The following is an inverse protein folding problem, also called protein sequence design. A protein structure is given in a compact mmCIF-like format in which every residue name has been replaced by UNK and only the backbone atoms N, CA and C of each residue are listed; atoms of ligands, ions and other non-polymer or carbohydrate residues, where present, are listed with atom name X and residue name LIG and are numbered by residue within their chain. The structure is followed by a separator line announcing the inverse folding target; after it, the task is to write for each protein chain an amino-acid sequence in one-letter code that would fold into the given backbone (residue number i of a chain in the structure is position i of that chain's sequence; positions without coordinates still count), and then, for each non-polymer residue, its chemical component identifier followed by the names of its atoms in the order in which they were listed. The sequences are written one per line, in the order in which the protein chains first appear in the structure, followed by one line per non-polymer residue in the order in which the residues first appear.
data_IF_648218301036
#
_entry.id   IF_648218301036
#
_cell.length_a   1.000
_cell.length_b   1.000
_cell.length_c   1.000
_cell.angle_alpha   90.00
_cell.angle_beta   90.00
_cell.angle_gamma   90.00
#
_symmetry.space_group_name_H-M   'P 1'
#
loop_
_entity.id
_entity.type
_entity.pdbx_description
1 polymer ?
#
# COMPACT_ATOMS: atom_id res chain seq x y z
N UNK A 1 36.06 -11.47 64.36
CA UNK A 1 35.82 -10.51 63.56
C UNK A 1 36.08 -10.66 62.03
N UNK A 2 37.68 -11.33 62.12
CA UNK A 2 37.91 -11.64 60.87
C UNK A 2 37.25 -12.52 59.63
N UNK A 3 36.12 -13.42 60.57
CA UNK A 3 35.24 -14.13 59.66
C UNK A 3 34.15 -13.91 59.21
N UNK A 4 33.35 -12.56 60.04
CA UNK A 4 32.38 -12.01 59.83
C UNK A 4 32.45 -10.53 58.96
N UNK A 5 33.72 -10.08 58.76
CA UNK A 5 34.00 -9.42 57.44
C UNK A 5 34.10 -10.11 56.05
N UNK A 6 34.50 -11.38 56.40
CA UNK A 6 34.15 -12.25 54.91
C UNK A 6 32.77 -12.76 54.52
N UNK A 7 32.17 -13.02 55.69
CA UNK A 7 30.63 -13.50 55.46
C UNK A 7 29.63 -11.72 55.00
N UNK A 8 29.77 -10.51 55.05
CA UNK A 8 29.72 -9.49 54.50
C UNK A 8 30.33 -9.17 53.35
N UNK A 9 31.14 -10.02 52.77
CA UNK A 9 31.86 -9.19 51.38
C UNK A 9 30.85 -10.21 50.86
N UNK A 10 30.39 -11.87 51.13
CA UNK A 10 30.09 -12.99 50.47
C UNK A 10 28.27 -11.84 49.84
N UNK A 11 27.69 -11.34 50.63
CA UNK A 11 26.34 -10.61 50.11
C UNK A 11 26.12 -9.68 49.31
N UNK A 12 27.38 -9.15 48.49
CA UNK A 12 27.29 -7.86 47.80
C UNK A 12 27.27 -8.53 46.21
N UNK A 13 27.31 -10.02 45.65
CA UNK A 13 26.96 -10.27 44.18
C UNK A 13 25.20 -9.89 44.49
N UNK A 14 24.91 -8.94 44.16
CA UNK A 14 23.85 -8.47 43.91
C UNK A 14 23.86 -9.11 42.42
N UNK A 15 23.70 -10.10 41.50
CA UNK A 15 23.48 -10.28 40.11
C UNK A 15 22.64 -9.61 39.56
N UNK A 16 23.06 -8.14 38.94
CA UNK A 16 22.25 -7.12 38.55
C UNK A 16 22.14 -8.13 37.14
N UNK A 17 21.16 -8.31 37.81
CA UNK A 17 20.06 -8.90 36.01
C UNK A 17 20.32 -7.53 35.33
N UNK A 18 20.63 -7.29 34.07
CA UNK A 18 20.69 -6.43 33.43
C UNK A 18 19.68 -7.11 32.40
N UNK A 19 18.06 -6.61 32.26
CA UNK A 19 17.36 -7.06 31.03
C UNK A 19 18.20 -6.62 29.85
N UNK A 20 18.46 -7.28 29.28
CA UNK A 20 18.76 -7.25 27.71
C UNK A 20 17.44 -6.79 26.96
N UNK A 21 17.56 -5.27 26.66
CA UNK A 21 16.77 -4.90 25.97
C UNK A 21 16.40 -5.84 24.04
N UNK A 22 15.21 -6.48 24.14
CA UNK A 22 15.15 -7.06 22.93
C UNK A 22 14.24 -6.15 21.79
N UNK A 23 15.55 -6.15 21.22
CA UNK A 23 15.17 -5.26 19.62
C UNK A 23 14.59 -6.39 18.16
N UNK A 24 13.70 -5.71 17.78
CA UNK A 24 13.08 -6.87 16.42
C UNK A 24 13.05 -5.88 15.26
N UNK A 25 13.76 -5.89 14.32
CA UNK A 25 13.39 -5.28 12.67
C UNK A 25 12.90 -5.51 12.25
N UNK A 26 12.00 -5.23 11.66
CA UNK A 26 10.64 -5.61 10.27
C UNK A 26 11.04 -5.03 9.15
N UNK A 27 11.23 -5.72 8.02
CA UNK A 27 11.23 -4.95 6.42
C UNK A 27 9.47 -5.22 5.93
N UNK A 28 8.90 -3.52 5.63
CA UNK A 28 7.65 -3.75 5.59
C UNK A 28 7.43 -3.91 4.27
N UNK A 29 8.13 -3.55 3.09
CA UNK A 29 7.92 -3.70 1.66
C UNK A 29 7.90 -4.89 1.93
N UNK A 30 8.70 -5.62 1.78
CA UNK A 30 9.33 -7.18 2.13
C UNK A 30 7.42 -7.73 2.54
N UNK A 31 6.72 -7.65 3.85
CA UNK A 31 5.79 -7.83 3.94
C UNK A 31 4.78 -7.82 3.23
N UNK A 32 4.84 -6.80 2.59
CA UNK A 32 3.44 -6.30 1.75
C UNK A 32 3.44 -7.35 0.28
N UNK A 33 5.10 -7.21 -0.08
CA UNK A 33 5.09 -8.08 -1.06
C UNK A 33 4.49 -9.50 -0.80
N UNK A 34 4.72 -10.21 0.29
CA UNK A 34 4.56 -11.33 0.47
C UNK A 34 3.36 -12.08 0.62
N UNK A 35 2.80 -11.11 1.48
CA UNK A 35 0.78 -11.26 1.76
C UNK A 35 0.03 -11.42 0.47
N UNK A 36 -0.01 -13.21 0.68
CA UNK A 36 -1.02 -13.59 -0.80
C UNK A 36 -2.46 -13.18 -0.74
N UNK A 37 -3.15 -12.37 0.46
CA UNK A 37 -4.43 -11.91 0.23
C UNK A 37 -4.18 -10.31 -0.29
N UNK A 38 -2.86 -9.78 0.02
CA UNK A 38 -2.92 -8.21 -0.71
C UNK A 38 -2.50 -8.21 -1.85
N UNK A 39 -2.08 -9.26 -2.47
CA UNK A 39 -2.07 -9.48 -4.19
C UNK A 39 -3.24 -10.43 -4.45
N UNK A 40 -4.39 -10.68 -4.09
CA UNK A 40 -5.65 -11.40 -4.47
C UNK A 40 -6.39 -9.88 -4.58
N UNK A 41 -6.36 -9.18 -3.54
CA UNK A 41 -7.10 -8.27 -3.14
C UNK A 41 -6.91 -7.14 -4.26
N UNK A 42 -5.59 -6.71 -4.83
CA UNK A 42 -5.03 -5.74 -5.36
C UNK A 42 -5.29 -6.50 -6.45
N UNK A 43 -5.03 -7.20 -7.47
CA UNK A 43 -5.70 -7.97 -8.96
C UNK A 43 -7.03 -8.03 -8.37
N UNK A 44 -8.08 -8.43 -7.68
CA UNK A 44 -9.21 -8.06 -7.42
C UNK A 44 -9.91 -6.30 -8.08
N UNK A 45 -8.68 -5.28 -7.18
CA UNK A 45 -9.39 -4.05 -7.59
C UNK A 45 -9.15 -3.48 -9.06
N UNK A 46 -7.67 -4.20 -9.37
CA UNK A 46 -7.65 -4.00 -11.00
C UNK A 46 -8.25 -4.21 -11.77
N UNK A 47 -9.24 -5.75 -11.80
CA UNK A 47 -9.78 -5.87 -12.39
C UNK A 47 -11.36 -5.50 -12.45
N UNK A 48 -11.47 -4.70 -11.35
CA UNK A 48 -12.62 -4.10 -11.28
C UNK A 48 -12.94 -2.75 -11.56
N UNK A 49 -11.80 -1.99 -12.22
CA UNK A 49 -11.56 -1.00 -12.67
C UNK A 49 -11.15 -1.15 -14.20
N UNK A 50 -10.89 -2.03 -14.42
CA UNK A 50 -10.27 -2.07 -16.05
C UNK A 50 -11.46 -1.95 -16.99
N UNK A 51 -12.71 -2.41 -17.08
CA UNK A 51 -13.76 -2.00 -18.11
C UNK A 51 -14.26 -0.77 -18.28
N UNK A 52 -14.11 0.28 -17.00
CA UNK A 52 -14.31 1.34 -16.93
C UNK A 52 -13.24 2.52 -17.66
N UNK A 53 -11.68 1.90 -17.26
CA UNK A 53 -10.58 2.02 -18.32
C UNK A 53 -10.76 2.08 -19.86
N UNK A 54 -10.83 0.57 -20.30
CA UNK A 54 -11.15 0.08 -21.84
C UNK A 54 -12.53 1.28 -22.40
N UNK A 55 -13.05 1.34 -21.70
CA UNK A 55 -14.52 2.61 -22.24
C UNK A 55 -13.71 3.91 -22.16
N UNK A 56 -13.09 4.36 -21.38
CA UNK A 56 -12.47 5.87 -21.44
C UNK A 56 -11.32 6.17 -22.40
N UNK A 57 -10.58 4.57 -22.87
CA UNK A 57 -9.63 4.87 -23.75
C UNK A 57 -10.71 4.93 -25.15
N UNK A 58 -11.60 4.25 -25.09
CA UNK A 58 -12.67 3.71 -26.47
C UNK A 58 -13.11 5.11 -27.02
N UNK A 59 -13.75 5.91 -25.81
CA UNK A 59 -14.06 7.44 -26.03
C UNK A 59 -12.93 8.23 -26.95
N UNK A 60 -12.18 8.18 -25.65
CA UNK A 60 -10.87 9.01 -26.32
C UNK A 60 -10.68 8.89 -27.94
N UNK A 61 -10.17 7.56 -28.23
CA UNK A 61 -10.00 7.08 -29.56
C UNK A 61 -11.36 7.55 -30.59
N UNK A 62 -12.66 7.31 -30.04
CA UNK A 62 -13.42 8.11 -30.78
C UNK A 62 -13.85 9.89 -30.84
N UNK A 63 -12.93 10.54 -29.82
CA UNK A 63 -12.79 11.38 -29.81
C UNK A 63 -11.76 12.27 -30.38
N UNK A 64 -10.91 11.45 -31.05
CA UNK A 64 -9.64 12.11 -32.05
C UNK A 64 -10.10 11.48 -33.04
N UNK A 65 -10.78 10.71 -33.38
CA UNK A 65 -11.63 9.88 -34.54
C UNK A 65 -12.18 11.25 -35.44
N UNK A 66 -13.07 11.90 -34.14
CA UNK A 66 -13.86 13.05 -34.66
C UNK A 66 -13.23 14.03 -35.49
N UNK A 67 -12.34 14.51 -34.49
CA UNK A 67 -11.58 15.91 -34.20
C UNK A 67 -10.76 15.49 -35.87
N UNK A 68 -10.09 14.05 -35.86
CA UNK A 68 -9.49 14.25 -37.80
C UNK A 68 -10.35 14.49 -38.58
N UNK A 69 -11.62 13.70 -38.31
CA UNK A 69 -12.72 13.98 -39.60
C UNK A 69 -12.65 14.79 -39.84
N UNK A 70 -13.29 15.94 -38.51
CA UNK A 70 -13.56 17.72 -38.82
C UNK A 70 -12.62 18.57 -39.12
N UNK A 71 -11.18 18.08 -39.30
CA UNK A 71 -9.74 18.89 -39.72
C UNK A 71 -9.88 19.15 -41.22
N UNK A 72 -10.34 17.43 -41.69
CA UNK A 72 -10.51 17.21 -43.50
C UNK A 72 -11.89 17.76 -44.09
N UNK A 73 -13.08 18.26 -43.17
CA UNK A 73 -14.61 18.64 -43.79
C UNK A 73 -14.12 20.27 -44.13
N UNK A 74 -14.61 20.48 -45.58
CA UNK A 74 -14.86 21.52 -46.26
C UNK A 74 -15.68 22.52 -45.57
N UNK A 75 -15.46 23.41 -44.62
CA UNK A 75 -16.11 24.87 -44.02
C UNK A 75 -17.23 25.33 -44.87
N UNK A 76 -16.93 25.41 -46.33
CA UNK A 76 -17.68 25.94 -47.12
C UNK A 76 -18.87 25.46 -47.69
N UNK A 77 -18.74 24.13 -47.80
CA UNK A 77 -19.98 23.76 -48.20
C UNK A 77 -21.34 23.07 -47.12
N UNK A 78 -20.90 23.24 -45.46
CA UNK A 78 -21.91 23.26 -44.93
C UNK A 78 -21.41 23.68 -43.64
N UNK A 79 -21.91 24.86 -43.08
CA UNK A 79 -21.18 25.68 -41.66
C UNK A 79 -22.01 25.05 -40.42
N UNK A 80 -23.46 24.86 -40.96
CA UNK A 80 -24.33 24.37 -39.88
C UNK A 80 -23.60 22.82 -39.56
N UNK A 81 -23.34 21.77 -39.96
CA UNK A 81 -23.14 20.66 -40.10
C UNK A 81 -21.61 20.60 -39.11
N UNK A 82 -20.75 21.64 -39.62
CA UNK A 82 -19.47 21.84 -38.80
C UNK A 82 -19.31 22.18 -37.38
N UNK A 83 -20.83 23.29 -37.16
CA UNK A 83 -20.74 24.14 -35.82
C UNK A 83 -21.30 22.72 -34.47
N UNK A 84 -22.27 21.50 -35.34
CA UNK A 84 -22.96 20.76 -34.71
C UNK A 84 -22.08 19.76 -34.21
N UNK A 85 -20.92 19.26 -35.15
CA UNK A 85 -19.68 18.30 -34.96
C UNK A 85 -18.76 19.17 -33.94
N UNK A 86 -18.56 20.26 -33.91
CA UNK A 86 -17.64 20.79 -32.90
C UNK A 86 -18.54 20.62 -31.61
N UNK A 87 -19.26 21.06 -31.44
CA UNK A 87 -20.22 21.27 -30.39
C UNK A 87 -20.29 20.08 -29.48
N UNK A 88 -20.37 18.94 -30.49
CA UNK A 88 -20.76 16.74 -30.31
C UNK A 88 -19.11 17.13 -29.83
N UNK A 89 -18.10 17.14 -30.34
CA UNK A 89 -16.61 16.93 -29.69
C UNK A 89 -16.46 17.62 -28.36
N UNK A 90 -16.44 18.91 -28.30
CA UNK A 90 -16.74 19.77 -26.89
C UNK A 90 -17.76 18.54 -26.16
N UNK A 91 -18.24 18.10 -26.21
CA UNK A 91 -19.61 17.37 -25.19
C UNK A 91 -18.91 16.37 -24.75
N UNK A 92 -18.60 15.21 -25.77
CA UNK A 92 -17.38 14.54 -25.70
C UNK A 92 -16.22 14.81 -25.04
N UNK A 93 -15.58 15.41 -24.92
CA UNK A 93 -14.52 15.91 -24.35
C UNK A 93 -14.97 16.17 -22.88
N UNK A 94 -15.49 17.24 -22.38
CA UNK A 94 -15.89 17.63 -21.24
C UNK A 94 -16.52 16.09 -20.42
N UNK A 95 -17.28 15.05 -21.08
CA UNK A 95 -17.92 14.12 -20.41
C UNK A 95 -16.78 12.80 -20.00
N UNK A 96 -15.56 12.66 -21.21
CA UNK A 96 -14.32 12.28 -20.95
C UNK A 96 -13.90 12.72 -19.87
N UNK A 97 -13.06 13.77 -19.87
CA UNK A 97 -12.55 15.06 -18.51
C UNK A 97 -13.36 14.34 -17.39
N UNK A 98 -14.87 14.64 -17.15
CA UNK A 98 -15.58 14.38 -15.69
C UNK A 98 -15.16 12.96 -15.42
N UNK A 99 -15.96 12.04 -16.96
CA UNK A 99 -15.66 10.48 -16.58
C UNK A 99 -14.45 10.34 -15.75
N UNK A 100 -13.27 10.66 -16.29
CA UNK A 100 -11.81 10.19 -15.91
C UNK A 100 -11.43 10.47 -14.87
N UNK A 101 -11.74 11.76 -14.21
CA UNK A 101 -11.43 12.56 -13.02
C UNK A 101 -12.15 11.55 -11.94
N UNK A 102 -13.68 11.25 -12.10
CA UNK A 102 -14.42 10.42 -10.99
C UNK A 102 -13.59 8.99 -10.95
N UNK A 103 -12.91 8.40 -11.93
CA UNK A 103 -12.41 6.99 -12.33
C UNK A 103 -11.38 7.38 -11.60
N UNK A 104 -10.41 7.83 -11.37
CA UNK A 104 -9.03 7.99 -10.96
C UNK A 104 -9.48 8.31 -9.25
N UNK A 105 -10.05 8.86 -9.11
CA UNK A 105 -10.54 9.11 -7.47
C UNK A 105 -11.29 8.16 -7.30
N UNK A 106 -12.20 7.78 -7.88
CA UNK A 106 -12.60 6.12 -6.83
C UNK A 106 -11.54 4.49 -7.24
N UNK A 107 -10.55 4.95 -8.10
CA UNK A 107 -9.72 3.79 -8.25
C UNK A 107 -8.58 4.41 -7.01
N UNK A 108 -8.34 5.56 -6.56
CA UNK A 108 -7.12 6.27 -5.60
C UNK A 108 -8.30 5.60 -4.06
N UNK A 109 -9.33 6.29 -3.70
CA UNK A 109 -9.96 5.86 -2.81
C UNK A 109 -10.03 4.58 -2.27
N UNK A 110 -10.05 3.77 -3.26
CA UNK A 110 -10.22 1.93 -3.10
C UNK A 110 -8.67 1.51 -2.74
N UNK A 111 -7.66 2.03 -3.31
CA UNK A 111 -6.41 1.50 -3.22
C UNK A 111 -6.02 2.43 -1.87
N UNK A 112 -6.27 3.60 -1.20
CA UNK A 112 -6.40 3.69 0.23
C UNK A 112 -6.55 2.74 1.28
N UNK A 113 -8.02 2.69 0.99
CA UNK A 113 -8.76 1.43 1.64
C UNK A 113 -8.07 0.50 1.75
N UNK A 114 -7.70 -0.35 0.41
CA UNK A 114 -7.34 -1.49 0.78
C UNK A 114 -5.58 -1.39 1.41
N UNK A 115 -4.71 -0.39 1.61
CA UNK A 115 -3.15 -0.52 2.13
C UNK A 115 -3.98 -0.50 3.49
N UNK A 116 -4.68 0.72 3.93
CA UNK A 116 -5.66 0.60 5.05
C UNK A 116 -5.77 -0.52 5.68
N UNK A 117 -6.64 -1.31 5.45
CA UNK A 117 -6.66 -2.25 5.68
C UNK A 117 -5.44 -3.63 5.99
N UNK A 118 -4.74 -3.42 5.01
CA UNK A 118 -3.47 -4.09 5.04
C UNK A 118 -2.48 -3.86 6.41
N UNK A 119 -1.68 -2.38 6.60
CA UNK A 119 -1.26 -2.28 7.46
C UNK A 119 -1.71 -1.95 8.53
N UNK A 120 -3.50 -2.50 8.68
CA UNK A 120 -3.86 -2.53 10.15
C UNK A 120 -3.30 -3.88 10.49
N UNK A 121 -3.63 -5.04 9.45
CA UNK A 121 -3.67 -6.20 9.88
C UNK A 121 -1.98 -6.45 10.13
N UNK A 122 -1.24 -5.89 9.89
CA UNK A 122 0.80 -5.75 9.60
C UNK A 122 0.71 -5.23 11.19
N UNK A 123 0.13 -3.89 11.74
CA UNK A 123 0.49 -3.56 12.95
C UNK A 123 -0.45 -4.33 14.08
N UNK A 124 -1.45 -5.22 14.19
CA UNK A 124 -2.14 -5.60 14.89
C UNK A 124 -1.10 -6.93 15.10
N UNK A 125 -0.68 -8.18 13.94
CA UNK A 125 0.00 -9.07 13.94
C UNK A 125 1.69 -8.45 14.71
N UNK A 126 2.06 -7.44 14.46
CA UNK A 126 3.48 -6.45 15.33
C UNK A 126 3.49 -6.62 16.83
N UNK A 127 1.95 -5.77 16.96
CA UNK A 127 1.58 -5.72 18.43
C UNK A 127 1.40 -7.09 19.04
N UNK A 128 0.57 -7.84 18.47
CA UNK A 128 0.56 -9.68 19.15
C UNK A 128 1.76 -10.13 19.12
N UNK A 129 2.53 -9.92 18.29
CA UNK A 129 4.10 -10.75 18.47
C UNK A 129 5.00 -10.12 19.57
N UNK A 130 4.73 -9.07 19.27
CA UNK A 130 6.06 -7.96 19.95
C UNK A 130 5.64 -8.49 21.89
N UNK A 131 4.19 -8.62 22.03
CA UNK A 131 3.44 -8.70 23.46
C UNK A 131 3.80 -10.34 23.79
N UNK A 132 3.78 -11.39 22.54
CA UNK A 132 4.31 -12.95 23.21
C UNK A 132 5.61 -13.10 23.43
N UNK A 133 6.31 -12.56 22.27
CA UNK A 133 7.37 -13.19 22.63
C UNK A 133 8.38 -11.74 23.24
N UNK A 134 7.75 -10.94 23.99
CA UNK A 134 8.16 -9.83 24.89
C UNK A 134 9.49 -8.82 24.84
N UNK A 135 9.31 -8.67 23.15
CA UNK A 135 10.41 -7.08 22.78
C UNK A 135 9.50 -6.13 23.13
N UNK A 136 11.08 -5.57 23.68
CA UNK A 136 11.30 -4.31 24.16
C UNK A 136 10.97 -3.18 22.86
N UNK A 137 10.87 -3.54 21.48
CA UNK A 137 10.78 -2.29 20.64
C UNK A 137 11.32 -3.06 19.27
N UNK A 138 10.55 -3.14 18.26
CA UNK A 138 10.25 -3.41 17.10
C UNK A 138 10.63 -1.98 16.32
N UNK A 139 11.57 -1.74 14.87
CA UNK A 139 12.11 -0.58 14.35
C UNK A 139 11.32 -1.47 12.82
N UNK A 140 11.00 -0.14 12.06
CA UNK A 140 10.65 -0.58 10.70
C UNK A 140 11.30 0.90 9.82
N UNK A 141 11.75 0.34 8.60
CA UNK A 141 12.43 1.35 7.75
C UNK A 141 13.49 2.33 8.20
N UNK A 142 14.27 2.71 7.21
CA UNK A 142 15.92 3.40 7.59
C UNK A 142 16.77 2.59 8.41
N UNK A 143 16.71 1.46 8.35
CA UNK A 143 17.80 0.92 8.68
C UNK A 143 19.37 0.79 7.58
N UNK A 144 20.71 1.21 8.13
CA UNK A 144 21.58 1.12 7.13
C UNK A 144 22.18 -0.50 7.22
N UNK A 145 21.77 -0.99 8.06
CA UNK A 145 22.23 -2.35 8.58
C UNK A 145 21.41 -3.06 9.29
N UNK A 146 20.79 -4.61 9.21
CA UNK A 146 20.17 -4.96 9.74
C UNK A 146 20.85 -6.54 10.25
N UNK A 147 21.32 -7.36 11.09
CA UNK A 147 21.27 -8.67 11.00
C UNK A 147 20.45 -9.54 11.15
N UNK A 148 20.82 -10.89 10.52
CA UNK A 148 19.70 -11.69 10.35
C UNK A 148 18.98 -12.29 11.84
N UNK A 149 20.01 -12.11 12.70
CA UNK A 149 19.52 -12.59 14.53
C UNK A 149 18.13 -11.58 14.76
N UNK A 150 17.99 -9.97 14.46
CA UNK A 150 17.34 -9.10 14.78
C UNK A 150 15.62 -8.55 14.20
N UNK A 151 15.92 -9.37 12.85
CA UNK A 151 15.13 -9.36 11.25
C UNK A 151 13.73 -10.52 11.87
N UNK A 152 12.92 -9.80 12.03
CA UNK A 152 11.41 -11.21 12.46
C UNK A 152 10.57 -10.96 11.41
N UNK A 153 11.07 -10.03 10.27
CA UNK A 153 9.86 -10.00 8.83
C UNK A 153 9.19 -11.44 8.39
N UNK A 154 10.04 -12.32 8.34
CA UNK A 154 9.46 -13.54 8.45
C UNK A 154 8.65 -14.40 9.49
N UNK A 155 8.61 -14.33 10.78
CA UNK A 155 7.99 -14.26 11.86
C UNK A 155 6.86 -13.74 11.05
N UNK A 156 6.35 -12.47 11.17
CA UNK A 156 5.27 -11.69 10.63
C UNK A 156 4.70 -11.93 10.09
N UNK A 157 5.09 -12.09 9.08
CA UNK A 157 4.70 -12.86 7.43
C UNK A 157 4.03 -14.21 7.62
N UNK A 158 4.59 -15.11 8.29
CA UNK A 158 3.69 -16.46 9.06
C UNK A 158 2.89 -16.02 9.48
N UNK A 159 2.75 -15.41 10.78
CA UNK A 159 1.65 -14.96 11.85
C UNK A 159 0.68 -14.70 10.69
N UNK A 160 0.57 -13.84 10.02
CA UNK A 160 -0.71 -12.94 9.61
C UNK A 160 -1.12 -13.75 8.27
N UNK A 161 -0.39 -14.72 7.81
CA UNK A 161 -0.65 -15.89 6.56
C UNK A 161 -1.00 -16.91 7.11
N UNK A 162 -1.25 -17.18 9.13
CA UNK A 162 -1.50 -18.44 9.65
C UNK A 162 -2.97 -18.03 10.03
N UNK A 163 -3.65 -16.53 9.94
CA UNK A 163 -4.74 -16.52 10.46
C UNK A 163 -5.66 -16.74 9.45
N UNK A 164 -6.53 -17.53 9.47
CA UNK A 164 -7.73 -17.21 8.38
C UNK A 164 -8.36 -16.54 8.12
N UNK A 165 -9.27 -15.71 7.39
CA UNK A 165 -10.28 -14.83 7.55
C UNK A 165 -11.60 -15.42 7.74
#
# INVERSE_FOLDING_TARGET
MRVIVLLFLALLVTSINASSVKIGYIDIEKIFNSLSQYQIDNDSLVQRFEPKKQQLLDLFKHIELLKENLNNFDKSINNDLYQKALDKIKELEVSFQSETELWQYQLNQDKLLLLQKIETKINQAINEFAASENYDLILYENAAFVSDDINITNQIIFMIESVPE
#
